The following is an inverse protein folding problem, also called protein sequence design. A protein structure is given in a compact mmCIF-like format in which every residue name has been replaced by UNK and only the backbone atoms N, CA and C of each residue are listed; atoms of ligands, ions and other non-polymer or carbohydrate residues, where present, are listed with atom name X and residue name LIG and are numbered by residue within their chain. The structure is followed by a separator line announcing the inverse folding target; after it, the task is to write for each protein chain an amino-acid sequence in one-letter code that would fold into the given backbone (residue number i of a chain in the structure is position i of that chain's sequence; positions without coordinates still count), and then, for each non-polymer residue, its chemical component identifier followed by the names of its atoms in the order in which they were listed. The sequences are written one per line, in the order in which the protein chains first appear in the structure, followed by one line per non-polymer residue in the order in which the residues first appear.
data_IF_255026536693
#
_entry.id   IF_255026536693
#
_cell.length_a   1.000
_cell.length_b   1.000
_cell.length_c   1.000
_cell.angle_alpha   90.00
_cell.angle_beta   90.00
_cell.angle_gamma   90.00
#
_symmetry.space_group_name_H-M   'P 1'
#
loop_
_entity.id
_entity.type
_entity.pdbx_description
1 polymer ?
#
# COMPACT_ATOMS: atom_id res chain seq x y z
N UNK A 1 30.93 51.17 -18.16
CA UNK A 1 31.44 49.99 -18.39
C UNK A 1 29.85 48.82 -17.43
N UNK A 2 29.37 48.16 -18.65
CA UNK A 2 28.15 47.70 -18.26
C UNK A 2 29.07 46.03 -18.04
N UNK A 3 28.31 45.63 -16.76
CA UNK A 3 28.95 44.30 -16.93
C UNK A 3 27.82 43.11 -17.35
N UNK A 4 27.73 42.88 -18.34
CA UNK A 4 26.63 42.07 -19.10
C UNK A 4 26.46 39.92 -18.57
N UNK A 5 25.63 40.03 -17.85
CA UNK A 5 25.27 38.98 -17.06
C UNK A 5 25.57 38.03 -18.08
N UNK A 6 26.25 36.81 -18.37
CA UNK A 6 26.03 36.18 -19.07
C UNK A 6 25.04 35.43 -18.44
N UNK A 7 23.93 34.81 -19.38
CA UNK A 7 23.15 33.93 -18.94
C UNK A 7 23.64 32.63 -19.33
N UNK A 8 23.55 31.69 -18.81
CA UNK A 8 23.93 30.50 -18.72
C UNK A 8 23.16 29.71 -19.46
N UNK A 9 22.90 29.49 -20.64
CA UNK A 9 22.01 29.08 -21.28
C UNK A 9 22.32 27.64 -21.03
N UNK A 10 21.38 26.63 -20.26
CA UNK A 10 21.66 25.40 -19.65
C UNK A 10 21.07 24.70 -20.22
N UNK A 11 21.47 23.95 -20.74
CA UNK A 11 21.42 23.02 -22.32
C UNK A 11 20.10 21.94 -21.66
N UNK A 12 18.93 22.46 -21.88
CA UNK A 12 17.89 21.42 -21.26
C UNK A 12 17.92 20.29 -22.30
N UNK A 13 18.41 19.30 -22.21
CA UNK A 13 18.43 18.13 -22.97
C UNK A 13 17.27 17.70 -22.93
N UNK A 14 15.92 17.60 -23.43
CA UNK A 14 14.73 16.78 -23.69
C UNK A 14 15.08 15.55 -23.55
N UNK A 15 15.43 14.89 -22.47
CA UNK A 15 15.41 13.35 -21.96
C UNK A 15 14.04 13.42 -22.54
N UNK A 16 14.16 12.29 -23.42
CA UNK A 16 12.76 11.97 -24.00
C UNK A 16 11.88 11.09 -22.60
N UNK A 17 11.54 12.40 -22.02
CA UNK A 17 10.54 11.55 -20.30
C UNK A 17 9.87 10.67 -21.42
N UNK A 18 8.78 10.42 -22.04
CA UNK A 18 8.03 9.47 -22.88
C UNK A 18 8.57 8.26 -22.91
N UNK A 19 9.66 8.32 -24.07
CA UNK A 19 10.71 7.33 -24.14
C UNK A 19 11.45 6.31 -23.61
N UNK A 20 11.47 7.01 -22.35
CA UNK A 20 12.32 6.13 -21.08
C UNK A 20 10.59 5.75 -19.94
N UNK A 21 9.76 6.26 -20.09
CA UNK A 21 8.94 6.32 -19.79
C UNK A 21 8.02 4.44 -20.08
N UNK A 22 8.20 4.43 -21.22
CA UNK A 22 7.54 3.84 -22.29
C UNK A 22 8.89 2.31 -21.93
N UNK A 23 9.86 2.44 -21.77
CA UNK A 23 10.54 1.86 -21.07
C UNK A 23 10.76 1.06 -19.71
N UNK A 24 10.21 1.76 -18.94
CA UNK A 24 10.09 1.21 -17.54
C UNK A 24 8.59 0.80 -17.22
N UNK A 25 8.08 0.93 -18.51
CA UNK A 25 6.43 0.65 -18.50
C UNK A 25 7.05 -0.89 -19.18
N UNK A 26 7.74 -0.95 -19.76
CA UNK A 26 8.05 -2.61 -20.50
C UNK A 26 8.55 -3.37 -19.64
N UNK A 27 9.82 -2.55 -18.83
CA UNK A 27 10.21 -3.41 -17.64
C UNK A 27 9.76 -3.73 -16.79
N UNK A 28 8.66 -3.27 -16.02
CA UNK A 28 7.49 -3.60 -15.27
C UNK A 28 6.64 -4.69 -15.53
N UNK A 29 6.06 -4.60 -16.62
CA UNK A 29 5.39 -5.68 -17.29
C UNK A 29 6.37 -7.04 -17.28
N UNK A 30 7.15 -6.70 -17.47
CA UNK A 30 8.01 -8.23 -18.16
C UNK A 30 8.07 -8.53 -16.60
N UNK A 31 8.66 -8.05 -15.07
CA UNK A 31 9.28 -8.12 -14.42
C UNK A 31 7.76 -8.89 -13.54
N UNK A 32 6.62 -8.02 -13.71
CA UNK A 32 5.40 -8.22 -13.08
C UNK A 32 4.69 -9.38 -14.00
N UNK A 33 4.81 -10.46 -15.10
CA UNK A 33 4.07 -11.04 -16.20
C UNK A 33 3.42 -11.99 -14.91
N UNK A 34 1.79 -11.92 -15.42
CA UNK A 34 1.01 -12.94 -14.63
C UNK A 34 0.53 -12.26 -13.33
N UNK A 35 1.58 -11.41 -12.92
CA UNK A 35 1.22 -11.04 -11.23
C UNK A 35 -0.08 -9.61 -11.63
N UNK A 36 -1.31 -10.49 -10.10
CA UNK A 36 -2.40 -9.82 -10.40
C UNK A 36 -2.08 -8.46 -10.13
N UNK A 37 -1.19 -8.43 -8.46
CA UNK A 37 -0.67 -7.36 -8.02
C UNK A 37 0.83 -7.25 -7.99
N UNK A 38 1.38 -6.19 -7.91
CA UNK A 38 2.46 -5.90 -7.42
C UNK A 38 2.81 -4.62 -6.59
N UNK A 39 4.24 -4.82 -5.60
CA UNK A 39 4.43 -3.65 -4.77
C UNK A 39 5.91 -3.52 -5.40
N UNK A 40 5.86 -2.07 -5.07
CA UNK A 40 7.44 -1.35 -5.80
C UNK A 40 7.97 -0.46 -5.51
N UNK A 41 8.87 0.18 -5.61
CA UNK A 41 9.98 1.33 -5.26
C UNK A 41 10.17 2.11 -6.51
N UNK A 42 10.15 3.45 -5.96
CA UNK A 42 10.95 4.42 -7.02
C UNK A 42 12.20 4.98 -6.21
N UNK A 43 13.37 4.69 -7.18
CA UNK A 43 14.43 4.98 -6.65
C UNK A 43 15.50 6.15 -7.27
N UNK A 44 16.22 7.40 -6.82
CA UNK A 44 16.49 8.34 -6.68
C UNK A 44 18.14 7.99 -7.82
N UNK A 45 18.53 7.62 -8.64
CA UNK A 45 19.44 7.29 -9.45
C UNK A 45 20.76 7.67 -9.07
N UNK A 46 20.58 9.01 -8.24
CA UNK A 46 22.19 8.97 -7.74
C UNK A 46 22.37 9.83 -8.62
N UNK A 47 23.92 10.17 -8.62
CA UNK A 47 24.55 10.96 -9.63
C UNK A 47 25.32 10.26 -10.59
N UNK A 48 25.33 10.72 -11.59
CA UNK A 48 25.71 10.52 -12.44
C UNK A 48 27.19 9.30 -12.44
N UNK A 49 27.77 8.57 -12.42
CA UNK A 49 29.35 7.88 -12.45
C UNK A 49 29.36 7.70 -11.00
N UNK A 50 28.37 7.62 -9.51
CA UNK A 50 28.18 7.42 -8.49
C UNK A 50 27.89 5.89 -8.92
N UNK A 51 28.63 4.81 -8.16
CA UNK A 51 28.64 3.52 -7.71
C UNK A 51 27.67 3.48 -6.67
N UNK A 52 26.92 2.97 -6.10
CA UNK A 52 26.16 2.78 -5.20
C UNK A 52 26.96 1.87 -4.74
N UNK A 53 26.54 1.69 -2.54
CA UNK A 53 27.11 0.25 -1.97
C UNK A 53 26.73 -0.40 -2.69
N UNK A 54 27.19 -2.00 -2.81
CA UNK A 54 26.48 -3.26 -2.81
C UNK A 54 25.17 -3.44 -2.28
N UNK A 55 24.14 -3.22 -2.29
CA UNK A 55 22.97 -3.11 -1.67
C UNK A 55 21.61 -3.83 -2.94
N UNK A 56 20.47 -4.02 -2.66
CA UNK A 56 19.60 -5.09 -3.43
C UNK A 56 18.83 -3.47 -4.75
N UNK A 57 19.49 -2.46 -4.28
CA UNK A 57 18.55 -1.48 -4.89
C UNK A 57 19.82 -0.33 -5.64
N UNK A 58 19.49 -0.50 -7.34
CA UNK A 58 20.47 0.29 -7.50
C UNK A 58 20.10 2.02 -8.38
N UNK A 59 20.07 2.30 -6.79
CA UNK A 59 19.69 3.36 -6.61
C UNK A 59 19.41 4.09 -5.12
N UNK A 60 18.64 4.65 -4.78
CA UNK A 60 18.46 5.68 -3.03
C UNK A 60 16.75 5.24 -3.02
N UNK A 61 16.06 4.73 -2.66
CA UNK A 61 14.81 4.51 -2.36
C UNK A 61 14.37 5.65 -1.80
N UNK A 62 13.20 6.16 -2.23
CA UNK A 62 12.21 7.29 -2.36
C UNK A 62 10.89 6.93 -1.90
N UNK A 63 10.57 5.89 -2.46
CA UNK A 63 8.88 5.52 -2.09
C UNK A 63 8.56 4.19 -2.56
N UNK A 64 7.66 3.63 -1.47
CA UNK A 64 6.76 2.98 -2.21
C UNK A 64 5.66 2.57 -2.63
N UNK A 65 4.98 1.88 -3.29
CA UNK A 65 3.48 1.76 -3.57
C UNK A 65 3.50 0.19 -3.64
N UNK A 66 2.00 0.04 -4.17
CA UNK A 66 1.54 -1.43 -4.73
C UNK A 66 0.23 -0.58 -6.22
N UNK A 67 -0.13 -2.00 -6.89
CA UNK A 67 -0.98 -1.52 -7.85
C UNK A 67 -1.39 -2.62 -8.48
N UNK A 68 -2.49 -2.91 -9.03
CA UNK A 68 -2.52 -4.20 -10.04
C UNK A 68 -2.62 -3.34 -11.35
N UNK A 69 -2.26 -2.27 -11.57
CA UNK A 69 -2.16 -1.72 -12.85
C UNK A 69 -0.59 -0.86 -12.88
N UNK A 70 0.43 -1.66 -12.67
CA UNK A 70 1.49 -0.27 -13.06
C UNK A 70 1.76 0.17 -13.85
N UNK A 71 1.89 -0.03 -14.91
CA UNK A 71 2.01 0.64 -16.05
C UNK A 71 1.36 1.99 -16.07
N UNK A 72 0.05 2.05 -15.47
CA UNK A 72 -0.86 3.07 -15.53
C UNK A 72 -0.77 4.15 -14.45
N UNK A 73 -0.18 3.60 -13.49
CA UNK A 73 -0.10 3.64 -12.00
C UNK A 73 1.48 4.70 -12.52
N UNK A 74 2.64 3.96 -12.89
CA UNK A 74 3.95 4.76 -13.53
C UNK A 74 3.52 5.81 -14.40
N UNK A 75 2.71 6.01 -15.34
CA UNK A 75 2.42 7.22 -16.04
C UNK A 75 1.89 8.22 -15.24
N UNK A 76 0.93 7.86 -13.97
CA UNK A 76 0.47 8.81 -12.70
C UNK A 76 1.46 9.19 -12.61
N UNK A 77 2.32 9.10 -11.86
CA UNK A 77 3.67 9.45 -11.44
C UNK A 77 4.74 10.56 -12.10
N UNK A 78 4.97 9.79 -13.55
CA UNK A 78 5.49 10.45 -14.45
C UNK A 78 4.70 11.96 -14.97
N UNK A 79 3.79 11.70 -14.89
CA UNK A 79 2.78 13.01 -15.58
C UNK A 79 2.26 14.29 -14.65
N UNK A 80 1.88 13.49 -13.23
CA UNK A 80 1.66 14.28 -12.51
C UNK A 80 2.93 15.36 -12.02
N UNK A 81 3.50 15.35 -11.94
CA UNK A 81 5.59 16.48 -11.61
C UNK A 81 5.38 17.47 -12.65
N UNK A 82 4.90 16.90 -13.88
CA UNK A 82 4.54 18.35 -14.73
C UNK A 82 3.20 19.51 -14.79
N UNK A 83 2.40 19.30 -13.46
CA UNK A 83 1.41 20.15 -13.04
C UNK A 83 1.77 19.88 -11.40
N UNK A 84 2.56 20.32 -11.18
CA UNK A 84 2.80 20.48 -8.97
C UNK A 84 1.39 21.91 -8.60
N UNK A 85 1.22 21.43 -7.85
CA UNK A 85 0.56 22.36 -7.34
C UNK A 85 0.49 22.32 -5.82
N UNK A 86 0.20 23.65 -4.77
CA UNK A 86 0.92 23.40 -3.43
C UNK A 86 0.04 22.22 -2.63
N UNK A 87 -0.99 21.13 -3.15
CA UNK A 87 -1.35 20.22 -2.64
C UNK A 87 -0.71 18.86 -2.87
N UNK A 88 0.11 18.99 -3.66
CA UNK A 88 0.47 18.22 -4.32
C UNK A 88 1.76 16.86 -3.84
N UNK A 89 1.35 15.48 -3.81
CA UNK A 89 2.03 15.06 -2.90
C UNK A 89 3.39 14.94 -3.04
N UNK A 90 3.98 14.48 -2.08
CA UNK A 90 5.67 14.72 -1.34
C UNK A 90 6.65 13.81 -2.94
N UNK A 91 5.54 12.42 -3.37
CA UNK A 91 6.01 11.71 -4.10
C UNK A 91 6.79 12.37 -5.43
N UNK A 92 5.30 13.36 -6.05
CA UNK A 92 5.03 13.76 -6.82
C UNK A 92 6.39 15.14 -7.47
N UNK A 93 6.78 15.76 -6.22
CA UNK A 93 7.38 16.82 -6.01
C UNK A 93 9.01 16.71 -6.47
N UNK A 94 9.37 15.41 -5.00
CA UNK A 94 10.55 14.58 -5.16
C UNK A 94 10.90 14.13 -6.76
N UNK A 95 10.02 13.59 -7.81
CA UNK A 95 10.14 13.70 -9.31
C UNK A 95 10.10 14.70 -9.70
N UNK A 96 9.85 15.81 -9.19
CA UNK A 96 9.83 17.18 -10.26
C UNK A 96 10.91 17.69 -9.87
N UNK A 97 11.55 17.65 -8.79
CA UNK A 97 12.77 17.61 -8.68
C UNK A 97 14.06 16.88 -8.98
N UNK A 98 14.00 15.85 -9.30
CA UNK A 98 14.56 15.25 -10.28
C UNK A 98 14.72 15.23 -11.90
N UNK A 99 13.34 16.00 -11.98
CA UNK A 99 13.37 16.27 -13.63
C UNK A 99 13.81 17.42 -13.75
N UNK A 100 13.77 18.48 -12.96
CA UNK A 100 14.51 19.73 -12.81
C UNK A 100 16.38 19.92 -12.55
N UNK A 101 16.53 18.85 -12.67
CA UNK A 101 18.24 18.03 -12.14
C UNK A 101 18.71 17.36 -13.93
N UNK A 102 17.51 16.69 -14.66
CA UNK A 102 17.76 15.75 -15.89
C UNK A 102 17.87 14.48 -15.11
N UNK A 103 17.52 14.11 -14.25
CA UNK A 103 17.30 12.69 -13.77
C UNK A 103 15.66 12.01 -13.69
N UNK A 104 15.94 10.80 -14.17
CA UNK A 104 14.54 9.97 -13.32
C UNK A 104 14.78 9.18 -12.82
N UNK A 105 13.47 8.75 -11.78
CA UNK A 105 13.44 7.96 -11.14
C UNK A 105 13.62 6.59 -11.96
N UNK A 106 14.73 5.57 -11.16
CA UNK A 106 14.65 4.28 -11.66
C UNK A 106 13.30 3.47 -10.61
N UNK A 107 13.04 2.10 -11.36
CA UNK A 107 11.91 1.08 -10.89
C UNK A 107 12.21 -0.15 -10.75
N UNK A 108 11.90 -0.16 -9.08
CA UNK A 108 12.42 -2.06 -8.36
C UNK A 108 11.40 -2.42 -8.64
N UNK A 109 10.82 -3.30 -8.92
CA UNK A 109 9.82 -4.27 -8.53
C UNK A 109 10.26 -5.06 -6.85
N UNK A 110 9.39 -5.28 -6.09
CA UNK A 110 10.15 -5.73 -4.76
C UNK A 110 9.57 -6.94 -4.83
N UNK A 111 8.47 -7.35 -4.68
CA UNK A 111 7.44 -8.19 -4.37
C UNK A 111 6.24 -8.70 -5.52
N UNK A 112 5.76 -9.48 -5.77
CA UNK A 112 4.73 -9.59 -6.09
C UNK A 112 3.21 -9.91 -5.64
N UNK A 113 2.02 -9.83 -5.90
CA UNK A 113 1.23 -10.63 -4.62
C UNK A 113 -0.03 -10.94 -5.51
N UNK A 114 -0.47 -11.73 -4.86
CA UNK A 114 -1.81 -12.87 -6.00
C UNK A 114 -3.09 -11.81 -5.17
N UNK A 115 -3.21 -11.37 -4.21
CA UNK A 115 -4.56 -10.56 -3.64
C UNK A 115 -3.95 -9.41 -3.28
N UNK A 116 -5.29 -8.12 -3.07
CA UNK A 116 -5.39 -6.94 -2.76
C UNK A 116 -4.38 -7.03 -1.19
N UNK A 117 -5.39 -7.71 -0.28
CA UNK A 117 -4.48 -7.70 1.25
C UNK A 117 -3.67 -7.84 0.79
N UNK A 118 -2.73 -9.06 0.27
CA UNK A 118 -1.03 -9.33 0.22
C UNK A 118 -0.52 -8.21 0.02
N UNK A 119 -0.62 -7.51 -1.63
CA UNK A 119 0.10 -6.35 -1.98
C UNK A 119 -0.10 -5.00 -1.18
N UNK A 120 -1.42 -4.74 -0.16
CA UNK A 120 -1.12 -3.87 1.04
C UNK A 120 -0.06 -4.29 1.98
N UNK A 121 -0.60 -5.61 2.75
CA UNK A 121 0.23 -5.81 3.37
C UNK A 121 2.18 -6.03 3.14
N UNK A 122 2.69 -6.46 1.76
CA UNK A 122 3.76 -6.09 1.38
C UNK A 122 4.33 -4.79 1.25
N UNK A 123 3.50 -3.89 0.34
CA UNK A 123 3.39 -2.19 0.58
C UNK A 123 4.28 -2.05 2.30
N UNK A 124 3.39 -2.25 3.32
CA UNK A 124 3.48 -1.67 4.42
C UNK A 124 5.34 -2.41 5.02
N UNK A 125 5.08 -3.51 4.73
CA UNK A 125 6.17 -4.06 5.40
C UNK A 125 7.38 -3.56 4.69
N UNK A 126 7.51 -3.42 2.99
CA UNK A 126 8.66 -2.91 2.50
C UNK A 126 8.94 -1.15 3.04
N UNK A 127 7.80 -0.81 3.15
CA UNK A 127 7.89 0.42 3.59
C UNK A 127 8.65 0.35 5.07
N UNK A 128 8.37 -0.33 6.02
CA UNK A 128 8.94 -0.14 7.50
C UNK A 128 10.14 -0.58 7.20
N UNK A 129 11.04 -1.67 6.34
CA UNK A 129 12.14 -2.17 6.34
C UNK A 129 13.25 -1.39 5.67
N UNK A 130 12.62 -0.21 4.40
CA UNK A 130 13.16 0.44 4.07
C UNK A 130 13.38 1.80 5.21
N UNK A 131 12.50 2.45 5.65
CA UNK A 131 12.14 3.02 7.02
C UNK A 131 13.55 2.96 7.89
N UNK A 132 13.72 1.67 8.84
CA UNK A 132 14.93 0.79 9.44
C UNK A 132 16.01 0.90 8.78
N UNK A 133 16.23 1.09 7.04
CA UNK A 133 17.41 0.65 6.44
C UNK A 133 17.96 2.28 6.51
N UNK A 134 16.65 3.51 7.44
CA UNK A 134 17.15 5.00 6.99
C UNK A 134 17.28 5.52 6.07
N UNK A 135 16.18 4.93 5.11
CA UNK A 135 15.84 5.60 3.54
C UNK A 135 14.54 7.04 3.99
N UNK A 136 14.51 8.18 3.63
CA UNK A 136 13.68 9.27 3.97
C UNK A 136 12.41 8.77 2.56
N UNK A 137 11.63 8.27 3.09
CA UNK A 137 10.26 8.11 1.71
C UNK A 137 9.60 9.01 1.70
N UNK A 138 9.15 9.50 0.39
CA UNK A 138 8.28 10.25 0.14
C UNK A 138 6.90 9.77 0.20
N UNK A 139 6.39 8.99 0.66
CA UNK A 139 5.24 8.08 1.33
C UNK A 139 4.45 9.89 2.14
N UNK A 140 3.47 9.62 1.86
CA UNK A 140 2.44 11.12 2.53
C UNK A 140 1.17 10.40 3.64
N UNK A 141 1.60 8.76 3.85
CA UNK A 141 0.43 8.04 4.39
C UNK A 141 0.66 7.92 5.66
N UNK A 142 0.11 8.20 6.99
CA UNK A 142 0.59 7.80 8.13
C UNK A 142 1.20 6.61 8.91
N UNK A 143 1.18 5.70 8.26
CA UNK A 143 1.43 4.01 8.36
C UNK A 143 2.88 3.77 7.67
N UNK A 144 3.50 4.74 6.49
CA UNK A 144 4.50 5.03 5.92
C UNK A 144 5.59 6.45 6.55
N UNK A 145 5.17 6.54 7.29
CA UNK A 145 5.78 7.88 8.07
C UNK A 145 6.60 7.69 8.87
N UNK A 146 6.33 6.87 9.71
CA UNK A 146 7.45 6.40 10.98
C UNK A 146 8.06 4.95 11.19
N UNK A 147 8.67 4.49 11.53
CA UNK A 147 9.23 3.14 12.28
C UNK A 147 8.09 2.61 12.60
N UNK A 148 7.60 1.58 13.31
CA UNK A 148 6.42 1.14 13.76
C UNK A 148 7.15 -0.06 14.85
N UNK A 149 6.46 -0.46 15.89
CA UNK A 149 6.45 -1.89 16.31
C UNK A 149 5.63 -2.96 15.52
N UNK A 150 5.73 -4.05 15.93
CA UNK A 150 4.47 -5.44 15.08
C UNK A 150 3.43 -5.35 15.50
N UNK A 151 3.38 -4.73 16.34
CA UNK A 151 1.72 -5.01 17.11
C UNK A 151 0.68 -3.42 16.33
N UNK A 152 1.75 -2.41 16.60
CA UNK A 152 1.34 -1.30 15.74
C UNK A 152 1.30 -1.30 14.19
N UNK A 153 2.11 -2.17 13.69
CA UNK A 153 1.92 -2.62 12.14
C UNK A 153 0.94 -4.13 11.73
N UNK A 154 0.50 -4.50 12.74
CA UNK A 154 0.03 -5.77 12.89
C UNK A 154 -1.88 -4.70 12.51
N UNK A 155 -1.93 -3.55 14.05
CA UNK A 155 -3.20 -2.81 14.21
C UNK A 155 -3.49 -2.09 12.45
N UNK A 156 -2.26 -1.29 11.89
CA UNK A 156 -2.34 -0.99 10.83
C UNK A 156 -2.98 -1.42 9.51
N UNK A 157 -2.26 -3.01 9.96
CA UNK A 157 -2.60 -4.13 8.36
C UNK A 157 -4.07 -4.39 8.43
N UNK A 158 -4.59 -4.55 9.76
CA UNK A 158 -6.13 -4.90 9.70
C UNK A 158 -6.93 -3.53 9.55
N UNK A 159 -6.82 -2.23 9.90
CA UNK A 159 -7.09 -1.06 9.56
C UNK A 159 -7.24 -0.80 7.96
N UNK A 160 -6.02 -1.14 7.51
CA UNK A 160 -5.92 -1.29 5.75
C UNK A 160 -7.12 -2.17 5.02
N UNK A 161 -7.21 -3.61 5.89
CA UNK A 161 -8.08 -4.26 5.46
C UNK A 161 -9.36 -4.22 5.53
N UNK A 162 -9.67 -3.35 6.31
CA UNK A 162 -11.38 -3.11 6.60
C UNK A 162 -11.61 -2.11 5.80
N UNK A 163 -10.87 -1.34 4.86
CA UNK A 163 -11.09 -0.50 4.09
C UNK A 163 -11.77 -1.63 2.86
N UNK A 164 -11.23 -2.55 2.62
CA UNK A 164 -11.30 -3.20 1.47
C UNK A 164 -12.72 -3.28 1.19
N UNK A 165 -12.88 -3.94 -0.38
CA UNK A 165 -14.45 -3.52 -0.72
C UNK A 165 -15.05 -5.00 -0.41
N UNK A 166 -16.07 -5.28 -0.33
CA UNK A 166 -16.98 -6.76 0.25
C UNK A 166 -16.54 -7.76 -1.08
N UNK A 167 -16.72 -7.23 -2.17
CA UNK A 167 -16.01 -8.02 -3.23
C UNK A 167 -14.57 -9.15 -3.16
N UNK A 168 -13.48 -8.05 -2.69
CA UNK A 168 -12.39 -8.41 -2.71
C UNK A 168 -11.76 -9.53 -1.24
N UNK A 169 -12.45 -8.25 -0.16
CA UNK A 169 -12.66 -9.17 1.47
C UNK A 169 -13.23 -11.02 1.10
N UNK A 170 -14.50 -11.29 -0.16
CA UNK A 170 -14.98 -12.03 -0.46
C UNK A 170 -14.04 -13.36 -1.24
N UNK A 171 -13.23 -12.64 -2.27
CA UNK A 171 -12.53 -13.29 -2.86
C UNK A 171 -11.01 -13.80 -2.60
N UNK A 172 -10.40 -12.74 -1.36
CA UNK A 172 -9.60 -13.61 -0.43
C UNK A 172 -10.23 -14.12 0.80
N UNK A 173 -11.37 -14.59 0.97
CA UNK A 173 -11.61 -15.57 1.98
C UNK A 173 -11.56 -15.11 3.41
N UNK A 174 -12.19 -13.41 3.37
CA UNK A 174 -11.79 -12.71 4.85
C UNK A 174 -13.04 -12.84 5.23
N UNK A 175 -12.98 -13.55 6.42
CA UNK A 175 -14.71 -13.17 7.01
C UNK A 175 -14.18 -11.98 8.52
N UNK A 176 -15.43 -11.29 8.87
CA UNK A 176 -15.48 -10.75 9.73
C UNK A 176 -15.96 -11.21 11.43
N UNK A 177 -14.96 -11.03 12.16
CA UNK A 177 -15.47 -11.97 13.62
C UNK A 177 -16.12 -11.05 14.39
N UNK A 178 -16.92 -11.32 15.09
CA UNK A 178 -18.01 -10.36 16.15
C UNK A 178 -17.91 -11.45 17.42
N UNK A 179 -16.69 -10.49 18.33
CA UNK A 179 -16.84 -11.31 19.76
C UNK A 179 -17.93 -10.40 20.63
N UNK A 180 -18.91 -10.75 21.47
CA UNK A 180 -19.39 -10.03 22.83
C UNK A 180 -18.47 -10.14 23.64
N UNK A 181 -18.72 -9.17 24.44
CA UNK A 181 -17.88 -9.00 25.45
C UNK A 181 -18.28 -9.44 26.67
N UNK A 182 -19.73 -9.72 26.60
CA UNK A 182 -20.91 -10.46 27.65
C UNK A 182 -20.91 -12.26 27.48
N UNK A 183 -19.87 -12.71 26.87
CA UNK A 183 -19.96 -14.03 26.90
C UNK A 183 -20.64 -15.20 25.80
N UNK A 184 -21.40 -13.95 25.06
CA UNK A 184 -22.42 -14.79 23.83
C UNK A 184 -21.11 -15.65 22.85
N UNK A 185 -21.49 -16.56 22.15
CA UNK A 185 -20.48 -17.26 21.06
C UNK A 185 -19.97 -16.06 19.50
N UNK A 186 -18.92 -16.02 19.38
CA UNK A 186 -18.35 -15.30 18.68
C UNK A 186 -18.93 -15.72 17.28
N UNK A 187 -19.36 -14.59 16.46
CA UNK A 187 -20.47 -15.22 15.49
C UNK A 187 -19.53 -14.25 13.72
N UNK A 188 -19.64 -14.90 12.93
CA UNK A 188 -18.88 -14.71 11.73
C UNK A 188 -19.29 -14.52 10.34
N UNK A 189 -19.40 -12.85 10.01
CA UNK A 189 -20.25 -12.44 8.91
C UNK A 189 -19.05 -12.89 7.74
N UNK A 190 -19.80 -13.14 6.50
CA UNK A 190 -18.76 -13.75 5.28
C UNK A 190 -19.17 -12.24 4.62
N UNK A 191 -18.06 -11.57 4.10
CA UNK A 191 -18.50 -10.45 3.40
C UNK A 191 -19.00 -10.83 1.95
N UNK A 192 -18.69 -12.08 1.18
CA UNK A 192 -19.53 -12.65 0.11
C UNK A 192 -20.77 -12.54 -0.26
N UNK A 193 -22.01 -12.43 1.15
CA UNK A 193 -22.91 -12.74 1.14
C UNK A 193 -23.70 -11.05 1.21
N UNK A 194 -22.99 -10.25 1.42
CA UNK A 194 -23.11 -8.80 1.19
C UNK A 194 -22.79 -8.15 -0.09
N UNK A 195 -21.47 -8.80 -0.58
CA UNK A 195 -20.77 -8.67 -1.94
C UNK A 195 -22.07 -8.80 -2.83
N UNK A 196 -22.84 -9.61 -3.16
CA UNK A 196 -23.91 -10.35 -4.08
C UNK A 196 -25.22 -9.03 -4.17
N UNK A 197 -25.45 -8.85 -3.17
CA UNK A 197 -26.61 -8.24 -3.21
C UNK A 197 -26.71 -6.22 -2.98
N UNK A 198 -25.34 -5.75 -2.40
CA UNK A 198 -25.37 -4.70 -2.51
C UNK A 198 -24.18 -3.94 -3.49
N UNK A 199 -24.38 -2.69 -3.66
CA UNK A 199 -23.73 -1.67 -3.98
C UNK A 199 -21.95 -2.31 -4.73
N UNK A 200 -21.44 -1.71 -5.15
CA UNK A 200 -19.93 -2.19 -6.11
C UNK A 200 -18.56 -1.54 -4.98
N UNK A 201 -19.08 -0.70 -3.79
CA UNK A 201 -18.36 -0.31 -3.47
C UNK A 201 -18.77 -0.32 -1.52
N UNK A 202 -19.09 -1.01 -1.17
CA UNK A 202 -20.02 -1.51 -0.17
C UNK A 202 -18.46 -1.97 0.11
N UNK A 203 -18.07 -1.13 1.41
CA UNK A 203 -16.48 -1.68 2.27
C UNK A 203 -17.04 -2.63 3.55
N UNK A 204 -15.93 -3.51 3.87
CA UNK A 204 -15.70 -4.45 4.99
C UNK A 204 -16.34 -3.73 6.21
N UNK A 205 -15.46 -2.76 6.31
CA UNK A 205 -15.90 -1.85 8.00
C UNK A 205 -17.08 -1.60 7.94
N UNK A 206 -17.99 -1.31 7.30
CA UNK A 206 -19.38 -1.12 6.62
C UNK A 206 -20.24 -2.09 6.84
N UNK A 207 -19.84 -3.27 6.36
CA UNK A 207 -20.61 -4.75 7.13
C UNK A 207 -20.74 -4.72 8.32
N UNK A 208 -18.95 -4.68 8.95
CA UNK A 208 -18.96 -4.86 10.52
C UNK A 208 -19.64 -4.10 11.49
N UNK A 209 -19.30 -2.52 11.13
CA UNK A 209 -20.69 -1.74 11.87
C UNK A 209 -21.76 -1.95 11.67
N UNK A 210 -22.48 -2.57 10.65
CA UNK A 210 -23.74 -2.68 10.69
C UNK A 210 -24.67 -3.80 11.32
N UNK A 211 -23.37 -4.77 11.63
CA UNK A 211 -23.55 -6.60 11.69
C UNK A 211 -22.83 -6.11 13.14
N UNK A 212 -22.22 -5.04 14.03
CA UNK A 212 -21.93 -5.27 15.47
C UNK A 212 -22.89 -5.35 16.28
N UNK A 213 -24.13 -5.37 16.20
CA UNK A 213 -24.99 -5.48 17.43
C UNK A 213 -25.16 -7.08 17.97
N UNK A 214 -25.21 -7.34 19.05
CA UNK A 214 -25.28 -8.72 19.27
C UNK A 214 -26.08 -8.88 19.37
N UNK A 215 -26.87 -10.11 18.90
CA UNK A 215 -28.55 -10.69 18.86
C UNK A 215 -28.67 -11.26 20.07
N UNK A 216 -27.91 -11.72 21.24
CA UNK A 216 -28.44 -11.95 22.28
C UNK A 216 -28.62 -11.05 23.85
N UNK A 217 -27.51 -9.94 23.40
CA UNK A 217 -27.84 -8.92 24.41
C UNK A 217 -28.02 -7.71 23.77
N UNK A 218 -28.24 -7.31 22.64
CA UNK A 218 -27.96 -5.76 21.95
C UNK A 218 -26.73 -5.42 22.17
N UNK A 219 -25.99 -5.42 22.87
CA UNK A 219 -24.66 -4.42 22.78
C UNK A 219 -23.67 -4.66 21.78
N UNK A 220 -23.26 -3.58 21.66
CA UNK A 220 -21.86 -3.77 20.39
C UNK A 220 -21.06 -5.29 20.98
N UNK A 221 -20.73 -5.72 19.79
CA UNK A 221 -19.34 -6.87 19.57
C UNK A 221 -18.55 -5.96 19.02
N UNK A 222 -17.03 -6.32 19.96
CA UNK A 222 -15.82 -5.77 19.29
C UNK A 222 -16.05 -7.43 18.10
N UNK A 223 -15.23 -6.63 17.04
CA UNK A 223 -14.85 -7.16 15.55
C UNK A 223 -13.51 -7.16 15.54
N UNK A 224 -12.95 -8.20 14.52
CA UNK A 224 -11.67 -8.16 13.62
C UNK A 224 -11.78 -8.77 12.32
N UNK A 225 -11.03 -9.62 11.46
CA UNK A 225 -10.92 -9.99 10.32
C UNK A 225 -10.05 -11.46 10.50
N UNK A 226 -10.40 -12.02 10.18
CA UNK A 226 -9.68 -13.25 9.80
C UNK A 226 -10.00 -14.12 8.92
N UNK A 227 -9.05 -15.03 8.17
CA UNK A 227 -8.97 -15.31 7.05
C UNK A 227 -9.90 -17.44 7.39
N UNK A 228 -10.81 -17.33 6.43
CA UNK A 228 -11.76 -18.85 6.36
C UNK A 228 -11.27 -19.96 6.47
N UNK A 229 -9.94 -19.62 5.16
CA UNK A 229 -8.86 -21.08 5.34
C UNK A 229 -8.28 -21.12 7.00
N UNK A 230 -7.62 -20.16 7.76
CA UNK A 230 -7.32 -20.72 8.86
C UNK A 230 -8.47 -20.94 9.93
N UNK A 231 -9.57 -20.45 9.69
CA UNK A 231 -10.87 -21.31 10.74
C UNK A 231 -10.72 -22.52 10.45
N UNK A 232 -11.13 -22.89 9.61
CA UNK A 232 -11.65 -24.48 8.92
C UNK A 232 -10.58 -25.32 10.02
N UNK A 233 -9.28 -24.95 10.49
CA UNK A 233 -8.13 -25.92 10.87
C UNK A 233 -8.30 -25.62 12.07
N UNK A 234 -9.03 -24.73 13.16
CA UNK A 234 -9.15 -24.38 14.19
C UNK A 234 -11.02 -25.44 14.69
N UNK A 235 -11.75 -25.07 13.28
CA UNK A 235 -12.92 -25.50 13.92
C UNK A 235 -12.88 -27.64 13.95
N UNK A 236 -11.71 -27.90 13.24
CA UNK A 236 -11.60 -29.23 13.62
C UNK A 236 -10.98 -29.70 14.32
N UNK A 237 -10.08 -28.87 15.14
CA UNK A 237 -9.16 -29.40 16.31
C UNK A 237 -9.77 -28.76 17.75
N UNK A 238 -10.48 -28.04 18.25
CA UNK A 238 -11.44 -28.18 19.39
C UNK A 238 -10.47 -27.15 20.07
N UNK A 239 -9.74 -26.30 19.41
CA UNK A 239 -8.29 -25.17 19.77
C UNK A 239 -8.87 -23.83 19.89
N UNK A 240 -9.72 -23.49 20.83
CA UNK A 240 -10.11 -21.88 21.07
C UNK A 240 -8.52 -20.99 20.72
N UNK A 241 -9.07 -20.16 19.48
CA UNK A 241 -7.72 -19.14 18.66
C UNK A 241 -7.55 -18.36 19.63
N UNK A 242 -6.21 -18.73 20.42
CA UNK A 242 -5.74 -17.97 21.64
C UNK A 242 -5.14 -16.88 20.26
N UNK A 243 -5.55 -16.12 19.20
CA UNK A 243 -4.74 -15.07 19.02
C UNK A 243 -4.89 -14.18 19.77
N UNK A 244 -3.63 -13.77 20.22
CA UNK A 244 -2.85 -12.32 20.98
C UNK A 244 -3.26 -11.05 20.67
N UNK A 245 -3.86 -10.21 21.93
CA UNK A 245 -4.60 -9.13 21.12
C UNK A 245 -3.97 -8.54 20.20
N UNK A 246 -4.19 -8.18 19.25
CA UNK A 246 -3.97 -7.08 18.20
C UNK A 246 -5.26 -6.10 18.56
N UNK A 247 -4.70 -5.11 17.77
CA UNK A 247 -5.74 -3.97 18.34
C UNK A 247 -7.02 -3.63 18.00
N UNK A 248 -7.57 -4.09 19.24
CA UNK A 248 -9.11 -4.21 19.09
C UNK A 248 -9.90 -3.12 18.40
N UNK A 249 -10.33 -3.29 17.54
CA UNK A 249 -11.40 -1.63 16.27
C UNK A 249 -12.23 -1.44 17.13
N UNK A 250 -12.42 -0.96 18.06
CA UNK A 250 -13.20 -0.14 18.89
C UNK A 250 -14.01 0.66 18.17
N UNK A 251 -15.52 0.36 16.81
CA UNK A 251 -16.12 1.39 16.28
C UNK A 251 -16.67 2.61 16.54
N UNK A 252 -15.51 3.61 16.98
CA UNK A 252 -16.15 4.98 16.90
C UNK A 252 -16.49 5.85 16.14
N UNK A 253 -17.86 5.81 15.60
CA UNK A 253 -17.63 7.01 14.58
C UNK A 253 -17.69 8.09 14.80
#
# INVERSE_FOLDING_TARGET
MSNSGKEIDMPLYPIDIEKRLKALQRQARHETEGAPYVVYALLDPGEPGLQFEEGPFNGIPFYVGQSCEIENRLRRHFRKPQKLNPDSQMVHRHIAQLFAIGRLPRLAILETAQTRSQSLMAELRWGQRLLRAGFELANTSPDIGRIMDVDELTAWLDFRRCAMLASEAAHEGVVIVHSCTCGHVSRWIDPADYAAYWPKRLRVSKIANRTQQCPGCGEDCEWWLDDRRLLAIHTDSGAESDRLSGLRISGRS
#
